data_IF_521181922066
#
_entry.id   IF_521181922066
#
_cell.length_a   1.000
_cell.length_b   1.000
_cell.length_c   1.000
_cell.angle_alpha   90.00
_cell.angle_beta   90.00
_cell.angle_gamma   90.00
#
_symmetry.space_group_name_H-M   'P 1'
#
loop_
_entity.id
_entity.type
_entity.pdbx_description
1 polymer ?
#
# COMPACT_ATOMS: atom_id res chain seq x y z
N UNK A 1 6.02 -22.76 11.35
CA UNK A 1 4.57 -21.49 11.51
C UNK A 1 4.74 -20.71 11.95
N UNK A 2 5.50 -20.33 13.24
CA UNK A 2 5.53 -19.26 14.21
C UNK A 2 6.54 -18.34 13.25
N UNK A 3 7.33 -19.00 13.12
CA UNK A 3 8.85 -17.99 12.33
C UNK A 3 8.29 -17.22 11.23
N UNK A 4 7.45 -17.63 10.26
CA UNK A 4 6.63 -17.05 8.90
C UNK A 4 5.93 -15.73 9.42
N UNK A 5 5.33 -15.66 10.64
CA UNK A 5 4.16 -15.03 10.90
C UNK A 5 4.30 -13.88 12.04
N UNK A 6 6.05 -14.37 11.89
CA UNK A 6 7.03 -13.37 13.37
C UNK A 6 6.30 -11.54 13.19
N UNK A 7 6.94 -11.22 11.99
CA UNK A 7 6.54 -10.05 11.74
C UNK A 7 5.32 -9.99 11.70
N UNK A 8 4.49 -10.17 11.20
CA UNK A 8 3.24 -9.85 11.16
C UNK A 8 1.98 -9.82 13.01
N UNK A 9 3.03 -10.62 13.82
CA UNK A 9 2.62 -10.87 14.93
C UNK A 9 3.47 -9.77 16.13
N UNK A 10 4.24 -8.94 15.65
CA UNK A 10 4.85 -8.27 16.06
C UNK A 10 4.48 -6.64 15.42
N UNK A 11 3.41 -6.72 14.62
CA UNK A 11 2.76 -5.57 13.78
C UNK A 11 1.57 -5.33 14.48
N UNK A 12 0.64 -7.02 14.96
CA UNK A 12 -0.69 -6.84 15.62
C UNK A 12 0.24 -6.24 16.79
N UNK A 13 1.45 -7.13 18.08
CA UNK A 13 1.36 -6.70 18.93
C UNK A 13 1.55 -4.86 18.96
N UNK A 14 2.02 -4.51 18.04
CA UNK A 14 2.35 -2.72 18.35
C UNK A 14 1.35 -2.08 17.91
N UNK A 15 0.34 -2.46 17.48
CA UNK A 15 -1.05 -1.61 16.99
C UNK A 15 -1.63 -2.29 18.41
N UNK A 16 -1.65 -3.08 18.66
CA UNK A 16 -2.99 -3.26 20.01
C UNK A 16 -2.15 -2.74 21.32
N UNK A 17 -0.99 -2.31 21.62
CA UNK A 17 -0.26 -1.83 22.55
C UNK A 17 -0.29 -0.38 22.15
N UNK A 18 -0.42 0.36 21.11
CA UNK A 18 -0.36 1.89 20.21
C UNK A 18 -1.91 2.30 21.05
N UNK A 19 -2.71 1.30 20.38
CA UNK A 19 -3.97 1.77 20.77
C UNK A 19 -4.43 1.59 22.23
N UNK A 20 -4.47 0.65 22.74
CA UNK A 20 -4.28 0.60 24.39
C UNK A 20 -3.71 1.83 24.84
N UNK A 21 -2.81 2.46 24.71
CA UNK A 21 -2.20 3.48 25.25
C UNK A 21 -3.04 4.68 24.80
N UNK A 22 -3.60 5.05 23.73
CA UNK A 22 -4.56 6.06 22.96
C UNK A 22 -5.50 6.22 23.89
N UNK A 23 -6.10 4.81 23.96
CA UNK A 23 -7.29 4.71 24.78
C UNK A 23 -7.14 5.28 26.92
N UNK A 24 -5.83 5.17 27.54
CA UNK A 24 -5.60 5.77 28.44
C UNK A 24 -5.51 7.20 28.22
N UNK A 25 -4.67 8.01 27.42
CA UNK A 25 -4.69 9.33 27.10
C UNK A 25 -5.96 10.20 26.90
N UNK A 26 -7.35 9.45 26.10
CA UNK A 26 -8.19 9.85 25.68
C UNK A 26 -9.17 8.67 26.05
N UNK A 27 -10.15 8.93 26.27
CA UNK A 27 -11.13 7.82 26.59
C UNK A 27 -12.19 7.96 25.38
N UNK A 28 -12.40 8.98 24.20
CA UNK A 28 -13.17 9.46 23.20
C UNK A 28 -12.32 8.60 22.34
N UNK A 29 -11.23 7.42 21.97
CA UNK A 29 -10.57 6.67 21.54
C UNK A 29 -11.06 5.39 21.68
N UNK A 30 -12.03 4.97 22.37
CA UNK A 30 -13.08 3.76 22.87
C UNK A 30 -13.93 4.00 21.99
N UNK A 31 -14.76 5.42 20.85
CA UNK A 31 -15.47 5.19 19.78
C UNK A 31 -15.42 4.48 18.91
N UNK A 32 -16.36 3.69 18.32
CA UNK A 32 -17.24 3.27 17.26
C UNK A 32 -16.51 4.36 16.39
N UNK A 33 -16.43 5.57 16.34
CA UNK A 33 -16.10 6.39 15.40
C UNK A 33 -15.22 6.50 15.34
N UNK A 34 -13.73 6.22 16.07
CA UNK A 34 -12.91 6.73 16.15
C UNK A 34 -12.13 5.37 14.81
N UNK A 35 -12.15 4.32 15.77
CA UNK A 35 -12.23 3.06 14.70
C UNK A 35 -12.55 2.99 13.34
N UNK A 36 -13.77 3.58 12.48
CA UNK A 36 -14.47 3.73 11.68
C UNK A 36 -13.88 5.04 10.87
N UNK A 37 -13.24 5.97 11.51
CA UNK A 37 -12.21 7.46 10.96
C UNK A 37 -11.14 6.59 10.55
N UNK A 38 -10.34 5.31 11.51
CA UNK A 38 -9.07 5.24 11.07
C UNK A 38 -8.95 4.19 9.67
N UNK A 39 -10.42 3.68 9.22
CA UNK A 39 -10.09 2.80 8.48
C UNK A 39 -11.09 3.62 7.05
N UNK A 40 -11.88 4.31 7.57
CA UNK A 40 -12.64 5.36 6.31
C UNK A 40 -11.48 6.20 5.61
N UNK A 41 -10.50 7.01 6.19
CA UNK A 41 -9.41 7.91 6.37
C UNK A 41 -8.16 7.64 5.36
N UNK A 42 -7.85 6.05 5.82
CA UNK A 42 -7.21 5.63 5.59
C UNK A 42 -7.16 4.95 4.29
N UNK A 43 -8.45 4.94 3.54
CA UNK A 43 -9.12 4.02 2.81
C UNK A 43 -7.73 3.95 1.46
N UNK A 44 -7.86 4.89 1.13
CA UNK A 44 -6.73 5.40 -0.12
C UNK A 44 -5.61 4.97 -0.34
N UNK A 45 -4.78 4.75 0.94
CA UNK A 45 -3.55 4.55 1.11
C UNK A 45 -3.56 2.87 1.18
N UNK A 46 -5.17 2.13 2.14
CA UNK A 46 -5.07 0.98 2.55
C UNK A 46 -5.00 0.10 0.97
N UNK A 47 -5.57 1.17 -0.32
CA UNK A 47 -5.62 0.44 -1.64
C UNK A 47 -4.26 0.41 -1.84
N UNK A 48 -3.53 1.47 -2.22
CA UNK A 48 -2.25 1.14 -2.64
C UNK A 48 -1.65 0.84 -1.96
N UNK A 49 -1.55 0.79 -0.77
CA UNK A 49 -0.10 -0.16 -0.01
C UNK A 49 -0.50 -1.57 -0.07
N UNK A 50 -1.79 -2.28 -0.37
CA UNK A 50 -1.98 -3.99 -1.44
C UNK A 50 -1.97 -3.84 -2.10
N UNK A 51 -1.52 -2.72 -3.17
CA UNK A 51 -0.89 -3.36 -4.22
C UNK A 51 0.86 -2.88 -4.14
N UNK A 52 1.19 -1.89 -3.38
CA UNK A 52 2.58 -2.23 -3.29
C UNK A 52 3.39 -3.29 -2.23
N UNK A 53 2.27 -3.90 -1.46
CA UNK A 53 2.69 -5.18 -1.06
C UNK A 53 3.63 -6.21 -2.21
N UNK A 54 2.74 -6.22 -2.87
CA UNK A 54 2.80 -6.89 -4.04
C UNK A 54 4.07 -6.97 -5.09
N UNK A 55 4.49 -5.89 -5.62
CA UNK A 55 5.91 -5.54 -6.33
C UNK A 55 6.67 -5.66 -4.64
N UNK A 56 6.82 -4.36 -3.58
CA UNK A 56 7.84 -5.35 -2.38
C UNK A 56 7.91 -7.21 -2.45
N UNK A 57 6.73 -7.67 -2.00
CA UNK A 57 7.17 -9.23 -2.31
C UNK A 57 7.97 -9.32 -2.90
N UNK A 58 7.89 -9.12 -4.84
CA UNK A 58 8.46 -9.59 -6.01
C UNK A 58 10.15 -8.69 -5.71
N UNK A 59 10.23 -8.01 -4.98
CA UNK A 59 11.73 -7.36 -4.83
C UNK A 59 11.62 -6.31 -5.29
N UNK A 60 10.59 -5.68 -6.02
CA UNK A 60 10.85 -4.50 -6.77
C UNK A 60 10.13 -3.08 -5.53
N UNK A 61 10.02 -1.72 -6.65
CA UNK A 61 9.83 -0.67 -5.68
C UNK A 61 8.59 0.04 -6.50
N UNK A 62 7.70 0.79 -6.78
CA UNK A 62 7.04 1.38 -7.43
C UNK A 62 6.82 3.03 -6.77
N UNK A 63 7.61 3.92 -7.47
CA UNK A 63 7.17 5.04 -6.92
C UNK A 63 6.45 5.82 -7.72
N UNK A 64 5.27 5.40 -8.29
CA UNK A 64 5.07 5.77 -9.53
C UNK A 64 3.35 6.05 -8.97
N UNK A 65 3.02 5.24 -8.28
CA UNK A 65 1.42 5.46 -7.44
C UNK A 65 1.16 6.52 -6.73
N UNK A 66 1.61 7.51 -6.50
CA UNK A 66 1.53 8.49 -5.94
C UNK A 66 1.21 9.58 -7.20
N UNK A 67 1.68 9.95 -8.21
CA UNK A 67 1.27 10.38 -9.33
C UNK A 67 0.38 9.57 -10.07
N UNK A 68 -0.25 8.62 -10.34
CA UNK A 68 -0.97 7.57 -10.67
C UNK A 68 -2.46 8.33 -10.24
N UNK A 69 -2.26 8.65 -8.92
CA UNK A 69 -3.74 9.18 -8.60
C UNK A 69 -3.60 10.61 -8.59
N UNK A 70 -2.50 11.14 -8.75
CA UNK A 70 -2.66 13.10 -9.51
C UNK A 70 -3.29 12.65 -10.82
N UNK A 71 -2.77 11.75 -11.41
CA UNK A 71 -3.16 11.79 -13.09
C UNK A 71 -4.63 11.39 -12.87
N UNK A 72 -5.19 10.49 -12.57
CA UNK A 72 -6.12 9.88 -12.33
C UNK A 72 -7.42 10.94 -11.77
N UNK A 73 -6.68 11.69 -10.62
CA UNK A 73 -7.77 12.73 -10.79
C UNK A 73 -7.97 13.62 -11.11
N UNK A 74 -6.78 14.60 -12.01
CA UNK A 74 -6.87 15.56 -13.35
C UNK A 74 -7.80 14.84 -14.23
N UNK A 75 -7.43 13.59 -14.51
CA UNK A 75 -8.16 13.30 -15.72
C UNK A 75 -9.65 13.01 -15.35
N UNK A 76 -10.21 12.78 -14.55
CA UNK A 76 -11.36 12.62 -14.04
C UNK A 76 -11.87 13.81 -13.57
N UNK A 77 -11.34 14.65 -13.17
CA UNK A 77 -11.69 16.53 -13.12
C UNK A 77 -12.27 17.01 -14.65
N UNK A 78 -10.88 16.78 -15.65
CA UNK A 78 -11.18 17.26 -16.93
C UNK A 78 -12.40 16.42 -17.56
N UNK A 79 -12.13 15.03 -17.80
CA UNK A 79 -13.75 14.43 -18.73
C UNK A 79 -14.55 14.95 -18.12
N UNK A 80 -15.20 14.37 -16.66
CA UNK A 80 -16.95 14.45 -16.32
C UNK A 80 -16.65 16.20 -15.77
N UNK A 81 -16.13 17.31 -15.54
CA UNK A 81 -16.25 18.70 -15.94
C UNK A 81 -16.52 19.01 -17.07
N UNK A 82 -15.49 19.14 -18.27
CA UNK A 82 -15.60 19.56 -19.64
C UNK A 82 -15.79 18.65 -20.72
N UNK A 83 -15.48 17.60 -20.46
CA UNK A 83 -16.12 16.65 -21.48
C UNK A 83 -17.86 16.60 -21.14
N UNK A 84 -18.25 16.46 -19.89
CA UNK A 84 -19.68 16.34 -19.37
C UNK A 84 -19.92 14.33 -19.29
N UNK A 85 -18.79 13.58 -19.23
CA UNK A 85 -19.09 12.16 -19.49
C UNK A 85 -19.60 12.19 -17.99
N UNK A 86 -20.14 10.73 -17.91
CA UNK A 86 -20.54 10.73 -16.59
C UNK A 86 -19.66 9.76 -15.66
N UNK A 87 -19.59 9.76 -14.24
CA UNK A 87 -18.57 8.69 -13.32
C UNK A 87 -18.21 7.51 -14.13
N UNK A 88 -19.75 7.03 -13.89
CA UNK A 88 -20.39 5.71 -14.39
C UNK A 88 -18.75 5.24 -15.81
N UNK A 89 -18.77 6.08 -16.95
CA UNK A 89 -17.97 5.63 -18.20
C UNK A 89 -16.50 5.97 -17.65
N UNK A 90 -16.72 7.47 -16.99
CA UNK A 90 -15.23 7.82 -16.51
C UNK A 90 -14.20 6.78 -15.64
N UNK A 91 -14.82 6.30 -14.81
CA UNK A 91 -13.94 4.80 -13.72
C UNK A 91 -13.35 3.78 -14.53
N UNK A 92 -14.49 3.44 -15.40
CA UNK A 92 -13.86 1.97 -16.15
C UNK A 92 -12.62 2.23 -17.10
N UNK A 93 -12.45 3.64 -17.77
CA UNK A 93 -11.88 4.55 -19.09
C UNK A 93 -10.52 4.32 -18.14
N UNK A 94 -10.32 5.31 -17.11
CA UNK A 94 -9.13 5.77 -15.81
C UNK A 94 -8.47 4.28 -15.53
N UNK A 95 -9.50 3.38 -15.18
CA UNK A 95 -9.15 2.30 -14.66
C UNK A 95 -7.93 1.87 -15.63
N UNK A 96 -8.86 1.12 -16.80
CA UNK A 96 -7.75 0.61 -18.40
C UNK A 96 -6.90 1.21 -18.47
N UNK A 97 -6.51 2.25 -18.74
CA UNK A 97 -5.84 3.27 -18.53
C UNK A 97 -4.52 2.94 -17.78
N UNK A 98 -5.06 3.24 -16.41
CA UNK A 98 -3.86 2.80 -15.42
C UNK A 98 -3.60 1.62 -15.27
N UNK A 99 -3.96 0.30 -15.34
CA UNK A 99 -3.92 -1.28 -15.64
C UNK A 99 -2.88 -1.32 -17.12
N UNK A 100 -3.15 -0.47 -17.61
CA UNK A 100 -2.00 -0.46 -19.24
C UNK A 100 -0.58 0.48 -18.91
N UNK A 101 -1.39 1.55 -18.02
CA UNK A 101 0.07 2.12 -17.64
C UNK A 101 1.24 1.08 -16.63
N UNK A 102 0.63 0.37 -16.04
CA UNK A 102 1.10 -0.72 -14.91
C UNK A 102 2.02 -1.54 -16.18
N UNK A 103 1.18 -2.34 -16.78
CA UNK A 103 1.45 -3.38 -17.69
C UNK A 103 2.78 -2.98 -18.32
N UNK A 104 2.58 -1.66 -18.78
CA UNK A 104 3.76 -1.24 -19.93
C UNK A 104 4.94 -0.92 -19.17
N UNK A 105 4.65 -0.72 -17.68
CA UNK A 105 6.06 -0.42 -16.55
C UNK A 105 6.24 -1.39 -16.30
N UNK A 106 6.01 -2.91 -15.93
CA UNK A 106 6.17 -4.01 -16.15
C UNK A 106 7.01 -4.69 -16.68
N UNK A 107 6.61 -4.11 -18.43
CA UNK A 107 6.86 -4.84 -19.80
C UNK A 107 8.77 -4.11 -19.81
N UNK A 108 8.75 -2.71 -19.65
CA UNK A 108 10.06 -1.75 -19.77
C UNK A 108 11.17 -2.79 -18.20
N UNK A 109 10.80 -2.72 -17.35
CA UNK A 109 11.20 -3.52 -16.06
C UNK A 109 11.83 -4.77 -16.56
N UNK A 110 11.17 -5.67 -17.40
CA UNK A 110 11.80 -6.59 -17.87
C UNK A 110 12.25 -6.70 -18.98
N UNK A 111 12.03 -6.30 -20.03
CA UNK A 111 12.88 -5.77 -21.60
C UNK A 111 14.24 -5.42 -21.31
N UNK A 112 13.87 -4.22 -20.41
CA UNK A 112 15.69 -3.66 -20.69
C UNK A 112 16.25 -4.07 -19.45
N UNK A 113 15.63 -4.95 -18.90
CA UNK A 113 16.47 -5.39 -17.43
C UNK A 113 17.31 -4.48 -16.38
N UNK A 114 16.18 -3.21 -16.71
CA UNK A 114 16.99 -2.27 -15.17
C UNK A 114 15.88 -1.92 -13.84
N UNK A 115 16.76 -1.51 -13.00
CA UNK A 115 15.72 -2.32 -11.74
C UNK A 115 14.59 -1.37 -11.42
N UNK A 116 13.44 -1.95 -11.01
CA UNK A 116 12.04 -1.00 -11.20
C UNK A 116 11.88 0.07 -10.84
N UNK A 117 12.99 0.24 -9.54
CA UNK A 117 12.78 1.71 -9.10
C UNK A 117 13.14 2.61 -9.85
N UNK A 118 14.15 2.64 -10.36
CA UNK A 118 14.43 3.47 -11.99
C UNK A 118 13.22 3.31 -13.10
N UNK A 119 12.65 2.42 -13.40
CA UNK A 119 11.67 2.63 -14.35
C UNK A 119 9.97 3.97 -13.74
N UNK A 120 10.08 3.04 -12.48
CA UNK A 120 8.39 3.58 -11.57
C UNK A 120 9.41 5.12 -11.45
N UNK A 121 10.38 5.69 -11.24
CA UNK A 121 10.43 6.59 -11.19
C UNK A 121 10.41 8.04 -12.22
N UNK A 122 10.84 7.25 -13.47
CA UNK A 122 10.46 7.76 -14.76
C UNK A 122 9.22 7.68 -15.23
N UNK A 123 8.42 7.13 -14.81
CA UNK A 123 7.22 6.93 -14.87
C UNK A 123 6.10 7.74 -13.88
N UNK A 124 6.39 8.22 -12.63
CA UNK A 124 6.25 8.79 -11.70
C UNK A 124 6.41 10.85 -12.44
N UNK A 125 7.69 10.99 -13.13
CA UNK A 125 7.96 12.15 -13.11
C UNK A 125 6.95 12.24 -14.22
N UNK A 126 6.76 11.58 -15.61
CA UNK A 126 6.14 11.48 -16.43
C UNK A 126 4.75 11.71 -16.16
N UNK A 127 4.07 10.80 -15.31
CA UNK A 127 2.70 11.01 -14.98
C UNK A 127 2.51 12.27 -14.12
N UNK A 128 3.29 12.80 -13.31
CA UNK A 128 3.44 14.01 -12.58
C UNK A 128 3.32 15.33 -13.52
N UNK A 129 4.32 15.40 -14.57
CA UNK A 129 4.36 16.49 -15.89
C UNK A 129 3.38 16.55 -16.26
N UNK A 130 2.76 15.43 -16.98
CA UNK A 130 1.39 15.37 -17.78
C UNK A 130 0.13 15.90 -17.00
N UNK A 131 0.09 15.26 -15.64
CA UNK A 131 -0.60 16.14 -14.53
C UNK A 131 -0.67 17.77 -14.45
N UNK A 132 -0.11 17.90 -14.37
CA UNK A 132 0.42 19.35 -14.27
C UNK A 132 0.57 20.59 -15.87
N UNK A 133 0.64 19.78 -16.90
CA UNK A 133 0.14 20.08 -18.47
C UNK A 133 -1.11 20.24 -19.04
N UNK A 134 -1.83 19.24 -17.97
CA UNK A 134 -3.35 19.24 -18.08
C UNK A 134 -3.96 20.06 -17.36
N UNK A 135 -3.16 20.65 -16.13
CA UNK A 135 -3.86 21.33 -14.99
C UNK A 135 -2.74 22.08 -14.44
N UNK A 136 -2.37 23.21 -14.02
CA UNK A 136 -1.69 23.75 -12.36
C UNK A 136 -2.56 23.77 -11.38
N UNK A 137 -4.04 24.50 -11.68
CA UNK A 137 -4.90 24.52 -10.85
C UNK A 137 -5.68 23.15 -9.88
N UNK A 138 -6.15 23.33 -8.74
CA UNK A 138 -7.20 22.30 -8.22
C UNK A 138 -8.00 22.26 -9.14
N UNK A 139 -8.83 21.52 -9.75
CA UNK A 139 -10.05 21.47 -10.46
C UNK A 139 -11.69 20.39 -10.01
N UNK A 140 -12.49 21.50 -9.45
CA UNK A 140 -13.22 21.11 -8.57
C UNK A 140 -14.46 20.08 -9.45
N UNK A 141 -15.05 18.70 -8.92
CA UNK A 141 -15.42 17.56 -9.54
C UNK A 141 -17.32 17.25 -8.95
N UNK A 142 -17.50 18.66 -9.37
CA UNK A 142 -19.53 18.85 -8.67
C UNK A 142 -19.96 17.80 -9.77
N UNK A 143 -20.52 16.42 -9.12
CA UNK A 143 -21.57 16.06 -10.06
C UNK A 143 -22.47 14.82 -8.83
N UNK A 144 -23.84 14.76 -9.21
CA UNK A 144 -24.74 13.96 -7.96
C UNK A 144 -23.97 12.27 -7.76
N UNK A 145 -23.37 11.98 -8.51
CA UNK A 145 -22.84 10.28 -8.40
C UNK A 145 -22.05 11.05 -7.48
N UNK A 146 -20.88 11.55 -7.15
CA UNK A 146 -19.61 12.33 -6.46
C UNK A 146 -20.09 12.48 -5.22
N UNK A 147 -21.28 13.03 -5.11
CA UNK A 147 -22.12 13.46 -3.82
C UNK A 147 -23.30 11.96 -3.15
N UNK A 148 -23.49 10.93 -3.88
CA UNK A 148 -23.74 9.84 -3.42
C UNK A 148 -22.57 9.13 -2.69
N UNK A 149 -21.85 8.80 -3.99
CA UNK A 149 -20.41 8.11 -3.16
C UNK A 149 -20.04 8.33 -1.92
N UNK A 150 -19.85 9.64 -1.74
CA UNK A 150 -19.07 10.41 -0.88
C UNK A 150 -20.03 10.14 0.46
N UNK A 151 -21.22 10.40 0.89
CA UNK A 151 -22.37 10.40 1.68
C UNK A 151 -22.47 8.88 1.78
N UNK A 152 -22.20 8.03 1.55
CA UNK A 152 -23.09 6.62 1.41
C UNK A 152 -21.62 5.98 2.50
N UNK A 153 -22.22 5.72 3.53
CA UNK A 153 -21.72 5.20 4.50
C UNK A 153 -22.70 4.39 5.93
N UNK A 154 -22.28 2.91 6.20
CA UNK A 154 -23.19 2.47 7.17
C UNK A 154 -22.58 2.65 8.34
N UNK A 155 -24.27 3.09 8.71
CA UNK A 155 -23.91 3.50 10.18
C UNK A 155 -23.88 2.37 11.19
N UNK A 156 -22.81 2.55 12.24
CA UNK A 156 -22.91 1.36 13.06
C UNK A 156 -23.09 1.72 14.61
N UNK A 157 -23.99 1.45 15.59
CA UNK A 157 -23.75 1.62 16.77
C UNK A 157 -23.19 2.48 17.50
N UNK A 158 -23.00 2.98 18.25
CA UNK A 158 -22.02 3.98 18.88
C UNK A 158 -21.67 5.13 17.79
N UNK A 159 -22.32 5.37 16.94
CA UNK A 159 -22.00 6.54 16.47
C UNK A 159 -20.90 6.58 14.94
N UNK A 160 -20.21 5.48 14.46
CA UNK A 160 -19.40 5.02 13.88
C UNK A 160 -20.17 4.94 12.42
N UNK A 161 -19.45 5.77 11.56
CA UNK A 161 -19.74 5.44 10.02
C UNK A 161 -18.38 4.91 8.92
N UNK A 162 -18.70 4.32 8.95
CA UNK A 162 -18.22 3.35 7.62
C UNK A 162 -18.32 3.71 6.28
N UNK A 163 -17.67 4.56 5.94
CA UNK A 163 -17.25 4.63 4.69
C UNK A 163 -17.57 4.00 3.10
N UNK A 164 -18.43 3.89 2.03
CA UNK A 164 -18.11 3.38 1.01
C UNK A 164 -16.50 3.09 0.96
N UNK A 165 -15.87 4.16 0.82
CA UNK A 165 -14.23 3.78 0.57
C UNK A 165 -13.98 3.27 1.23
N UNK A 166 -13.69 3.07 2.62
CA UNK A 166 -13.62 1.96 4.11
C UNK A 166 -13.89 0.76 3.57
N UNK A 167 -15.02 0.19 3.36
CA UNK A 167 -15.91 -1.22 2.91
C UNK A 167 -15.11 -1.36 1.69
N UNK A 168 -14.66 -0.82 0.26
CA UNK A 168 -14.03 -0.82 -0.76
C UNK A 168 -12.83 -1.44 -0.36
N UNK A 169 -11.76 -0.31 0.56
CA UNK A 169 -10.83 -0.76 0.68
C UNK A 169 -10.60 -2.10 1.54
N UNK A 170 -11.26 -2.71 2.45
CA UNK A 170 -11.81 -3.73 2.98
C UNK A 170 -12.00 -5.02 2.32
N UNK A 171 -12.70 -4.71 0.31
CA UNK A 171 -12.87 -5.82 -0.22
C UNK A 171 -11.54 -5.93 -1.06
N UNK A 172 -10.72 -4.78 -1.47
CA UNK A 172 -10.03 -4.97 -1.89
C UNK A 172 -8.12 -5.80 -0.97
N UNK A 173 -8.30 -5.32 0.23
CA UNK A 173 -7.53 -6.32 1.29
C UNK A 173 -7.86 -7.71 1.25
N UNK A 174 -9.79 -7.83 1.22
CA UNK A 174 -9.57 -9.05 1.08
C UNK A 174 -9.57 -9.97 -0.25
N UNK A 175 -9.80 -9.55 -1.12
CA UNK A 175 -9.34 -9.93 -2.66
C UNK A 175 -7.68 -10.12 -2.45
N UNK A 176 -6.86 -9.12 -1.81
CA UNK A 176 -5.36 -9.18 -2.30
C UNK A 176 -4.69 -10.65 -1.33
N UNK A 177 -5.47 -10.85 -0.10
CA UNK A 177 -5.04 -11.97 0.84
C UNK A 177 -5.25 -13.08 -0.20
N UNK A 178 -6.63 -13.42 -1.01
CA UNK A 178 -7.25 -14.21 -1.62
C UNK A 178 -6.16 -14.50 -3.06
N UNK A 179 -5.70 -13.78 -3.58
CA UNK A 179 -4.65 -13.31 -4.84
C UNK A 179 -3.55 -13.89 -4.12
N UNK A 180 -2.85 -13.14 -3.02
CA UNK A 180 -1.33 -13.73 -2.45
C UNK A 180 -1.44 -15.37 -1.98
N UNK A 181 -2.51 -15.98 -1.72
CA UNK A 181 -2.27 -17.20 -0.59
C UNK A 181 -3.12 -18.07 -1.48
N UNK A 182 -4.04 -17.64 -2.36
CA UNK A 182 -5.02 -18.99 -3.11
C UNK A 182 -4.84 -18.76 -4.24
N UNK A 183 -3.67 -17.64 -5.03
CA UNK A 183 -3.82 -18.27 -6.46
C UNK A 183 -2.57 -18.59 -7.18
N UNK A 184 -2.44 -18.97 -8.51
CA UNK A 184 -1.25 -19.43 -9.03
C UNK A 184 -0.11 -17.80 -8.59
N UNK A 185 -0.76 -16.85 -9.19
CA UNK A 185 0.01 -15.60 -9.36
C UNK A 185 0.77 -15.05 -7.96
N UNK A 186 -0.35 -15.29 -6.69
CA UNK A 186 0.61 -14.98 -5.74
C UNK A 186 1.58 -16.10 -5.51
N UNK A 187 1.35 -17.24 -5.84
CA UNK A 187 2.83 -17.78 -5.57
C UNK A 187 4.12 -17.83 -6.40
N UNK A 188 3.43 -17.43 -7.95
CA UNK A 188 4.86 -16.95 -8.49
C UNK A 188 5.55 -15.62 -8.32
N UNK A 189 4.75 -14.53 -7.44
CA UNK A 189 5.23 -13.49 -6.56
C UNK A 189 6.11 -13.62 -5.68
N UNK A 190 5.59 -14.89 -4.47
CA UNK A 190 6.69 -14.98 -3.75
C UNK A 190 7.67 -16.08 -4.32
N UNK A 191 7.52 -16.69 -5.07
CA UNK A 191 8.97 -17.29 -5.53
C UNK A 191 10.13 -16.42 -5.91
N UNK A 192 9.60 -15.50 -6.87
CA UNK A 192 10.56 -14.62 -7.50
C UNK A 192 10.98 -13.51 -6.58
N UNK A 193 10.40 -13.25 -5.41
CA UNK A 193 11.37 -12.56 -4.37
C UNK A 193 11.90 -13.31 -4.00
N UNK A 194 11.77 -14.36 -3.46
CA UNK A 194 12.80 -15.55 -2.81
C UNK A 194 13.80 -15.69 -3.79
N UNK A 195 13.75 -15.82 -5.08
CA UNK A 195 14.72 -15.96 -5.50
C UNK A 195 14.47 -15.92 -7.65
N UNK A 196 14.70 -14.73 -8.26
CA UNK A 196 14.06 -14.99 -9.67
C UNK A 196 14.69 -15.74 -10.53
N UNK A 197 15.92 -16.26 -10.48
CA UNK A 197 16.68 -17.02 -10.82
C UNK A 197 16.42 -18.68 -10.74
N UNK A 198 15.93 -18.71 -9.43
CA UNK A 198 15.57 -20.09 -9.29
C UNK A 198 14.20 -20.04 -9.62
N UNK A 199 13.09 -19.17 -9.37
CA UNK A 199 11.77 -18.96 -9.78
C UNK A 199 11.63 -19.40 -11.24
N UNK A 200 13.03 -18.89 -12.50
CA UNK A 200 12.75 -19.26 -14.14
C UNK A 200 13.42 -20.60 -14.17
N UNK A 201 14.03 -21.29 -13.84
CA UNK A 201 14.55 -22.23 -13.40
C UNK A 201 13.27 -23.72 -13.17
N UNK A 202 12.92 -23.32 -12.25
CA UNK A 202 11.43 -23.91 -11.74
C UNK A 202 10.42 -23.77 -12.82
N UNK A 203 10.22 -22.95 -13.92
CA UNK A 203 9.13 -22.79 -14.99
C UNK A 203 8.60 -21.50 -14.85
N UNK A 204 8.87 -21.19 -13.77
CA UNK A 204 7.65 -19.38 -13.55
C UNK A 204 8.33 -18.38 -14.30
N UNK A 205 7.44 -18.33 -15.69
CA UNK A 205 7.78 -16.77 -16.28
C UNK A 205 7.82 -15.72 -15.68
N UNK A 206 9.05 -15.14 -15.39
CA UNK A 206 9.23 -14.01 -14.61
C UNK A 206 8.66 -12.68 -14.98
N UNK A 207 9.09 -12.43 -16.58
CA UNK A 207 8.16 -11.43 -17.41
C UNK A 207 7.04 -11.42 -16.93
N UNK A 208 5.89 -12.40 -17.27
CA UNK A 208 4.59 -12.39 -17.34
C UNK A 208 4.06 -12.00 -15.85
N UNK A 209 4.87 -12.59 -14.89
CA UNK A 209 4.62 -12.31 -13.44
C UNK A 209 4.77 -10.95 -13.14
N UNK A 210 6.20 -10.15 -13.67
CA UNK A 210 6.61 -8.72 -13.49
C UNK A 210 5.32 -7.78 -14.17
N UNK A 211 4.75 -8.19 -14.83
CA UNK A 211 3.85 -7.44 -15.81
C UNK A 211 2.49 -7.26 -15.28
N UNK A 212 2.03 -8.36 -14.63
CA UNK A 212 0.69 -8.45 -13.74
C UNK A 212 1.30 -7.57 -12.53
N UNK A 213 2.20 -7.77 -11.74
CA UNK A 213 2.56 -7.24 -10.35
C UNK A 213 2.18 -5.68 -10.50
N UNK A 214 2.63 -5.42 -11.94
CA UNK A 214 2.84 -3.41 -11.90
C UNK A 214 1.15 -2.98 -12.33
N UNK A 215 1.06 -3.84 -13.58
CA UNK A 215 -0.46 -4.26 -13.59
C UNK A 215 -1.32 -3.98 -12.70
N UNK A 216 -1.28 -4.49 -11.60
CA UNK A 216 -2.38 -4.07 -10.32
C UNK A 216 -1.63 -3.37 -9.60
N UNK A 217 -0.31 -3.11 -9.50
CA UNK A 217 -0.12 -2.18 -8.43
C UNK A 217 -0.33 -0.65 -8.76
N UNK A 218 -0.40 -0.39 -10.27
CA UNK A 218 -1.20 0.85 -10.80
C UNK A 218 -2.61 0.89 -10.94
N UNK A 219 -3.41 -0.28 -11.53
CA UNK A 219 -4.37 -0.65 -11.06
C UNK A 219 -5.08 -0.15 -10.13
N UNK A 220 -4.59 -0.98 -8.95
CA UNK A 220 -4.61 -0.33 -7.49
C UNK A 220 -4.79 1.01 -6.78
N UNK A 221 -3.66 1.97 -7.64
CA UNK A 221 -2.82 3.32 -7.26
C UNK A 221 -4.30 4.14 -8.23
N UNK A 222 -5.00 3.43 -9.46
CA UNK A 222 -5.78 4.66 -9.94
C UNK A 222 -7.19 4.35 -9.30
N UNK A 223 -7.84 2.99 -8.91
CA UNK A 223 -8.64 2.47 -8.04
C UNK A 223 -8.83 3.83 -7.11
N UNK A 224 -7.34 3.44 -6.30
CA UNK A 224 -7.14 4.91 -5.22
C UNK A 224 -7.28 6.07 -5.29
N UNK A 225 -6.57 6.49 -6.82
CA UNK A 225 -7.00 7.61 -7.25
C UNK A 225 -8.44 8.35 -7.25
N UNK A 226 -9.65 7.08 -7.72
CA UNK A 226 -10.99 7.00 -8.31
C UNK A 226 -11.18 7.91 -6.04
N UNK A 227 -10.86 6.96 -5.54
CA UNK A 227 -11.67 7.13 -4.02
C UNK A 227 -11.21 8.78 -3.43
N UNK A 228 -9.52 9.02 -3.66
CA UNK A 228 -9.25 10.11 -3.34
C UNK A 228 -9.95 11.51 -4.03
N UNK A 229 -9.96 11.17 -5.38
CA UNK A 229 -11.01 11.94 -5.99
C UNK A 229 -12.56 12.50 -5.18
N UNK A 230 -13.11 11.43 -4.66
CA UNK A 230 -14.76 11.03 -4.41
C UNK A 230 -14.35 11.77 -3.19
N UNK A 231 -12.88 11.71 -2.28
CA UNK A 231 -13.56 11.99 -0.92
C UNK A 231 -12.80 13.64 -0.87
N UNK A 232 -11.72 14.19 -2.16
CA UNK A 232 -11.31 15.67 -1.93
C UNK A 232 -12.77 16.34 -3.00
N UNK A 233 -13.55 15.69 -3.63
CA UNK A 233 -14.58 16.46 -4.71
C UNK A 233 -13.40 17.19 -5.53
N UNK A 234 -12.64 16.81 -5.64
CA UNK A 234 -11.70 17.81 -6.86
C UNK A 234 -10.25 16.42 -7.69
N UNK A 235 -9.84 17.22 -8.31
CA UNK A 235 -8.51 16.59 -8.72
C UNK A 235 -7.05 17.84 -9.10
N UNK A 236 -6.13 17.37 -8.66
CA UNK A 236 -4.93 18.22 -9.10
C UNK A 236 -3.77 17.53 -8.92
N UNK A 237 -3.06 18.40 -10.34
CA UNK A 237 -1.32 17.92 -9.93
C UNK A 237 -0.36 17.21 -8.49
N UNK A 238 -0.69 17.92 -7.88
CA UNK A 238 0.09 17.55 -6.66
C UNK A 238 -0.71 16.48 -5.85
N UNK A 239 -2.14 16.11 -5.77
CA UNK A 239 -2.70 15.13 -5.07
C UNK A 239 -1.60 13.67 -5.11
N UNK A 240 -1.06 13.11 -4.11
CA UNK A 240 -0.10 11.93 -3.54
C UNK A 240 0.91 11.98 -3.56
N UNK A 241 1.45 13.12 -3.90
CA UNK A 241 2.96 13.28 -3.39
C UNK A 241 3.17 12.69 -1.81
N UNK A 242 4.44 12.05 -1.97
CA UNK A 242 4.87 11.06 -0.66
C UNK A 242 3.77 10.14 -0.50
N UNK A 243 2.52 9.91 -1.07
CA UNK A 243 1.93 8.48 -1.04
C UNK A 243 2.38 6.99 -0.84
N UNK A 244 4.05 7.24 -2.15
CA UNK A 244 4.47 6.06 -2.21
C UNK A 244 5.74 5.86 -1.28
N UNK A 245 5.85 6.89 -0.20
CA UNK A 245 6.61 6.73 0.72
C UNK A 245 6.15 5.96 2.09
N UNK A 246 4.59 6.56 2.33
CA UNK A 246 3.68 6.02 3.22
C UNK A 246 3.15 4.78 2.91
N UNK A 247 2.92 4.53 1.29
CA UNK A 247 2.90 3.15 1.43
C UNK A 247 3.68 2.02 1.82
N UNK A 248 5.02 2.75 1.15
CA UNK A 248 6.00 1.83 1.30
C UNK A 248 6.30 1.59 2.91
N UNK A 249 6.31 2.43 3.78
CA UNK A 249 5.93 2.55 4.87
C UNK A 249 5.24 1.81 5.58
N UNK A 250 4.08 1.84 5.57
CA UNK A 250 3.15 1.04 5.72
C UNK A 250 3.30 -0.45 5.34
N UNK A 251 3.76 -0.75 4.25
CA UNK A 251 3.87 -2.60 4.09
C UNK A 251 5.11 -2.85 5.24
N UNK A 252 5.92 -1.91 5.01
CA UNK A 252 7.52 -2.44 5.82
C UNK A 252 7.03 -2.67 7.30
N UNK A 253 6.48 -1.48 7.54
CA UNK A 253 5.76 -1.50 9.18
C UNK A 253 4.91 -3.11 9.24
N UNK A 254 3.84 -3.10 8.49
CA UNK A 254 3.40 -4.31 7.98
C UNK A 254 4.05 -5.51 8.15
N UNK A 255 5.13 -5.98 8.09
CA UNK A 255 5.82 -7.07 8.82
C UNK A 255 6.22 -7.88 7.50
N UNK A 256 6.27 -7.26 5.66
CA UNK A 256 7.25 -6.79 4.47
C UNK A 256 8.07 -6.92 4.12
N UNK A 257 9.40 -7.38 3.87
CA UNK A 257 10.69 -7.58 3.68
C UNK A 257 10.89 -6.66 2.69
N UNK A 258 11.56 -5.83 2.88
CA UNK A 258 12.26 -5.19 1.34
C UNK A 258 13.08 -5.87 0.59
N UNK A 259 13.43 -6.80 0.68
CA UNK A 259 14.10 -8.28 -0.02
C UNK A 259 13.46 -8.70 -0.29
N UNK A 260 12.03 -8.76 -0.55
CA UNK A 260 10.79 -9.71 -1.38
C UNK A 260 10.71 -11.22 -0.52
N UNK A 261 9.88 -12.03 -1.24
CA UNK A 261 9.53 -13.42 -0.77
C UNK A 261 9.29 -13.46 0.81
N UNK A 262 8.94 -12.59 1.42
CA UNK A 262 8.21 -12.27 3.15
C UNK A 262 7.56 -11.06 3.11
N UNK A 263 6.21 -11.42 3.71
CA UNK A 263 5.20 -10.62 3.71
C UNK A 263 3.92 -11.22 3.55
N UNK A 264 2.80 -10.22 4.36
CA UNK A 264 1.37 -10.59 3.91
C UNK A 264 0.50 -9.40 3.93
N UNK A 265 -0.41 -9.45 3.19
CA UNK A 265 -1.05 -8.05 2.89
C UNK A 265 -2.05 -8.16 4.37
N UNK A 266 -1.92 -8.86 4.73
CA UNK A 266 -2.90 -8.62 6.16
C UNK A 266 -1.84 -7.67 7.18
N UNK A 267 -0.93 -7.98 6.92
CA UNK A 267 0.24 -7.05 8.08
C UNK A 267 0.05 -5.87 7.27
N UNK A 268 -0.03 -5.73 5.92
CA UNK A 268 -0.06 -4.14 5.05
C UNK A 268 -1.62 -3.48 5.84
N UNK A 269 -1.99 -3.79 6.05
CA UNK A 269 -3.66 -3.16 6.57
C UNK A 269 -3.24 -2.92 8.04
N UNK A 270 -2.95 -3.82 8.75
CA UNK A 270 -2.24 -3.42 10.04
C UNK A 270 -1.02 -2.14 10.21
N UNK A 271 -0.33 -1.71 9.32
CA UNK A 271 0.47 -0.93 8.97
C UNK A 271 0.01 0.30 8.14
N UNK A 272 -1.11 0.49 7.54
CA UNK A 272 -1.74 1.36 6.97
C UNK A 272 -2.44 1.65 7.97
N UNK A 273 -3.11 0.85 9.22
CA UNK A 273 -3.62 1.29 10.57
C UNK A 273 -3.00 1.78 11.48
N UNK A 274 -1.74 1.53 11.52
CA UNK A 274 -0.88 2.30 13.16
C UNK A 274 -0.52 3.65 12.20
N UNK A 275 -0.34 3.56 11.28
CA UNK A 275 -0.09 5.09 10.22
C UNK A 275 -1.56 5.82 10.46
N UNK A 276 -2.78 5.49 10.15
CA UNK A 276 -4.07 6.00 10.86
C UNK A 276 -4.12 6.47 12.36
N UNK A 277 -3.69 5.46 13.12
CA UNK A 277 -3.72 5.61 14.63
C UNK A 277 -2.78 6.74 15.39
N UNK A 278 -1.49 6.79 14.49
CA UNK A 278 -0.72 8.08 14.88
C UNK A 278 -1.43 8.98 14.44
N UNK A 279 -2.32 9.14 13.20
CA UNK A 279 -2.81 10.46 12.76
C UNK A 279 -3.63 11.26 13.90
N UNK A 280 -4.68 10.17 13.83
CA UNK A 280 -5.84 10.34 15.07
C UNK A 280 -5.16 10.81 16.01
N UNK A 281 -4.52 9.90 16.55
CA UNK A 281 -3.54 10.19 18.03
C UNK A 281 -3.33 12.02 18.48
N UNK A 282 -2.37 12.05 17.20
CA UNK A 282 -1.81 14.04 16.96
C UNK A 282 -2.94 14.74 16.76
N UNK A 283 -4.15 14.22 16.02
CA UNK A 283 -5.34 15.39 15.88
C UNK A 283 -6.20 15.10 17.30
N UNK A 284 -6.17 14.31 18.07
CA UNK A 284 -6.83 14.07 19.92
C UNK A 284 -5.87 15.15 20.01
N UNK A 285 -4.50 15.02 20.16
CA UNK A 285 -3.93 16.24 21.06
C UNK A 285 -4.11 17.45 20.87
N UNK A 286 -4.28 17.69 19.41
CA UNK A 286 -4.43 19.22 18.93
C UNK A 286 -3.50 20.41 19.24
N UNK A 287 -2.19 19.96 19.97
CA UNK A 287 -1.03 21.05 19.81
C UNK A 287 0.09 20.40 19.29
N UNK A 288 -0.03 19.20 18.55
CA UNK A 288 0.91 19.08 17.86
C UNK A 288 0.63 19.61 16.25
N UNK A 289 1.81 19.87 15.77
CA UNK A 289 2.01 19.61 14.30
C UNK A 289 1.40 18.58 13.43
N UNK A 290 1.05 18.35 12.37
CA UNK A 290 0.74 17.38 11.63
C UNK A 290 2.17 16.47 11.32
N UNK A 291 3.14 17.76 10.75
CA UNK A 291 4.86 17.31 10.81
C UNK A 291 4.97 16.19 11.63
N UNK A 292 4.70 15.98 12.45
CA UNK A 292 4.71 14.69 13.90
C UNK A 292 4.52 13.78 13.39
N UNK A 293 3.73 14.10 12.52
CA UNK A 293 3.00 11.84 12.24
C UNK A 293 4.13 11.37 11.05
N UNK A 294 4.80 12.43 10.52
CA UNK A 294 6.11 11.85 9.60
C UNK A 294 6.96 11.73 10.41
N UNK A 295 7.48 12.52 11.50
CA UNK A 295 8.58 11.89 12.27
C UNK A 295 8.22 10.48 12.98
N UNK A 296 6.88 11.14 13.63
CA UNK A 296 6.78 9.52 14.37
C UNK A 296 6.67 8.03 13.46
N UNK A 297 6.29 8.18 12.00
CA UNK A 297 6.06 7.25 11.02
C UNK A 297 7.46 6.90 10.43
N UNK A 298 8.07 7.69 10.42
CA UNK A 298 9.79 7.66 10.33
C UNK A 298 10.46 7.10 11.53
N UNK A 299 10.54 7.34 12.86
CA UNK A 299 11.14 6.48 14.20
C UNK A 299 10.48 5.03 13.48
N UNK A 300 9.70 4.84 13.43
CA UNK A 300 8.39 3.69 13.89
C UNK A 300 9.26 2.74 12.69
N UNK A 301 9.50 3.49 11.41
CA UNK A 301 10.14 2.32 10.52
C UNK A 301 11.47 1.92 10.40
N UNK A 302 11.97 2.94 11.30
CA UNK A 302 13.86 3.04 11.54
C UNK A 302 14.00 1.84 12.35
N UNK A 303 12.53 1.82 13.56
CA UNK A 303 12.59 1.28 14.72
C UNK A 303 12.21 -0.57 14.00
N UNK A 304 11.21 -0.19 12.94
CA UNK A 304 10.56 -1.95 12.67
C UNK A 304 11.88 -2.45 11.55
N UNK A 305 12.89 -1.66 10.74
CA UNK A 305 13.69 -2.28 9.80
C UNK A 305 15.08 -3.03 10.83
N UNK A 306 15.76 -1.93 11.82
CA UNK A 306 16.19 -2.20 13.00
C UNK A 306 15.76 -3.30 13.33
N UNK A 307 14.62 -3.83 13.85
CA UNK A 307 14.42 -5.23 14.45
C UNK A 307 14.15 -6.27 13.24
N UNK A 308 13.91 -6.06 11.87
CA UNK A 308 14.10 -6.69 11.06
C UNK A 308 15.14 -7.45 10.57
N UNK A 309 16.27 -6.59 10.79
CA UNK A 309 17.73 -6.60 10.69
C UNK A 309 18.54 -7.51 11.40
N UNK A 310 18.22 -7.15 12.94
CA UNK A 310 18.49 -7.70 13.72
C UNK A 310 18.25 -9.19 14.40
N UNK A 311 16.54 -9.26 13.89
CA UNK A 311 16.77 -10.90 13.95
C UNK A 311 17.12 -11.76 12.38
N UNK A 312 17.14 -11.16 11.31
CA UNK A 312 17.92 -11.79 10.25
C UNK A 312 19.18 -12.70 10.75
N UNK A 313 20.20 -11.54 11.35
CA UNK A 313 21.30 -11.85 11.56
C UNK A 313 21.89 -12.70 12.56
N UNK A 314 20.49 -12.22 13.96
CA UNK A 314 21.02 -13.50 14.85
C UNK A 314 20.31 -14.63 14.61
N UNK A 315 20.20 -15.34 13.55
CA UNK A 315 19.25 -16.60 12.84
C UNK A 315 20.37 -16.94 12.18
N UNK A 316 20.98 -15.92 11.35
CA UNK A 316 22.52 -16.97 10.95
C UNK A 316 23.67 -17.10 11.36
N UNK A 317 23.63 -16.00 12.53
CA UNK A 317 24.33 -16.81 13.47
C UNK A 317 24.55 -17.61 14.39
N UNK A 318 23.01 -18.34 14.57
CA UNK A 318 22.86 -19.63 14.78
C UNK A 318 23.04 -20.69 13.92
N UNK A 319 22.93 -20.56 12.75
CA UNK A 319 22.75 -21.28 11.57
C UNK A 319 24.42 -21.86 11.45
N UNK A 320 25.26 -20.81 11.80
CA UNK A 320 26.96 -21.02 11.50
C UNK A 320 27.25 -21.75 12.40
N UNK A 321 26.72 -22.07 13.59
CA UNK A 321 27.66 -22.57 15.11
C UNK A 321 28.17 -23.89 14.48
N UNK A 322 29.20 -24.05 14.35
CA UNK A 322 30.44 -25.66 14.03
C UNK A 322 29.39 -26.57 14.81
N UNK A 323 29.18 -27.59 13.69
CA UNK A 323 29.07 -28.86 13.83
C UNK A 323 29.47 -29.78 14.46
N UNK A 324 29.64 -29.65 15.89
CA UNK A 324 30.39 -30.60 16.86
C UNK A 324 30.19 -32.18 15.74
N UNK A 325 31.37 -32.76 15.39
CA UNK A 325 31.61 -34.08 15.10
C UNK A 325 31.80 -34.74 16.35
N UNK A 326 30.70 -35.70 17.01
CA UNK A 326 31.37 -36.44 17.89
C UNK A 326 31.98 -37.86 17.17
N UNK A 327 33.51 -37.56 17.58
CA UNK A 327 34.57 -38.73 17.15
C UNK A 327 34.00 -39.51 17.65
N UNK A 328 33.16 -40.53 17.35
CA UNK A 328 32.91 -42.19 18.22
C UNK A 328 34.45 -42.24 18.07
N UNK A 329 34.91 -42.69 18.66
CA UNK A 329 36.11 -43.45 19.44
C UNK A 329 36.10 -44.87 18.80
N UNK A 330 36.97 -45.66 18.21
CA UNK A 330 36.86 -46.38 17.34
C UNK A 330 37.56 -47.49 18.19
N UNK A 331 36.86 -48.57 19.09
CA UNK A 331 37.33 -49.65 19.56
C UNK A 331 37.65 -50.69 18.58
#
# INVERSE_FOLDING_TARGET
>A
MIKRNLPLMITIGVFVLGYLYCLTQFPGFASTRVICNILTDNAFLGIIAVGMTFVILSGGIDLSVGSVIAFTGVFLAKVIGDFGLSPLLAFPLVLVMGCAFGAFMGLLIDALKIPAFIITLAGMFFLRGVSYLVSEESIPINHPVYDTLSSLAWKIPGGGRLSAMGLLMLAVVVIGIFLAHRTRFGNQVYAIGGNATSANLMGISTRSTTIRIYMLSTGLATLAGIVFSIYTQAGYALAGVGVELDAIASVVIGGTLLSGGVGTVLGTLFGVAIQGLIQTYINFDGTLSSWWTKIAIGILLFIFIALQRGLTVLWENRQSSPVTRINIAQE
#
